data_IF_296006206291
#
_entry.id   IF_296006206291
#
_cell.length_a   1.000
_cell.length_b   1.000
_cell.length_c   1.000
_cell.angle_alpha   90.00
_cell.angle_beta   90.00
_cell.angle_gamma   90.00
#
_symmetry.space_group_name_H-M   'P 1'
#
loop_
_entity.id
_entity.type
_entity.pdbx_description
1 polymer ?
#
# COMPACT_ATOMS: atom_id res chain seq x y z
N UNK A 1 -27.91 15.12 11.45
CA UNK A 1 -26.46 14.16 11.06
C UNK A 1 -26.49 13.54 11.71
N UNK A 2 -26.65 12.04 12.14
CA UNK A 2 -25.99 11.13 12.94
C UNK A 2 -24.40 11.35 13.38
N UNK A 3 -24.24 11.06 14.03
CA UNK A 3 -22.66 10.84 14.93
C UNK A 3 -22.56 9.36 14.88
N UNK A 4 -21.18 8.88 14.61
CA UNK A 4 -21.05 7.58 15.12
C UNK A 4 -19.85 7.69 15.63
N UNK A 5 -19.27 7.06 16.44
CA UNK A 5 -18.61 6.42 17.65
C UNK A 5 -17.67 5.31 17.79
N UNK A 6 -16.17 5.06 17.66
CA UNK A 6 -15.80 4.41 17.66
C UNK A 6 -14.43 4.29 18.96
N UNK A 7 -14.59 3.10 19.95
CA UNK A 7 -13.69 3.50 21.04
C UNK A 7 -12.75 1.68 20.53
N UNK A 8 -11.34 2.45 20.41
CA UNK A 8 -11.03 1.38 20.40
C UNK A 8 -9.42 1.50 21.78
N UNK A 9 -9.12 0.26 22.38
CA UNK A 9 -8.62 0.29 23.76
C UNK A 9 -7.36 -0.84 23.01
N UNK A 10 -6.32 -0.36 23.49
CA UNK A 10 -4.58 -0.59 23.40
C UNK A 10 -4.25 -0.96 24.80
N UNK A 11 -3.28 -2.18 24.79
CA UNK A 11 -2.52 -1.91 26.31
C UNK A 11 -1.19 -1.72 25.98
N UNK A 12 -0.33 -1.10 26.63
CA UNK A 12 1.29 -0.55 26.80
C UNK A 12 1.92 -1.71 25.35
N UNK A 13 1.51 -2.78 26.11
CA UNK A 13 2.31 -4.16 25.38
C UNK A 13 1.98 -4.38 24.04
N UNK A 14 0.70 -4.40 23.72
CA UNK A 14 0.18 -4.17 22.23
C UNK A 14 0.75 -2.96 21.46
N UNK A 15 0.97 -1.49 21.98
CA UNK A 15 1.32 -0.29 21.32
C UNK A 15 2.60 -1.23 20.89
N UNK A 16 3.80 -1.35 22.26
CA UNK A 16 5.30 -1.56 21.85
C UNK A 16 5.35 -2.52 20.67
N UNK A 17 4.40 -4.29 21.10
CA UNK A 17 4.70 -5.20 19.77
C UNK A 17 4.29 -4.92 18.35
N UNK A 18 3.28 -3.73 18.44
CA UNK A 18 2.60 -2.97 16.64
C UNK A 18 4.21 -2.03 16.54
N UNK A 19 4.26 -1.41 17.47
CA UNK A 19 5.94 -0.95 17.01
C UNK A 19 6.34 -1.67 16.44
N UNK A 20 6.98 -2.65 17.05
CA UNK A 20 8.39 -3.64 16.92
C UNK A 20 8.04 -4.16 15.87
N UNK A 21 6.73 -4.26 15.02
CA UNK A 21 6.61 -5.06 13.61
C UNK A 21 6.28 -3.88 12.89
N UNK A 22 6.40 -2.41 12.97
CA UNK A 22 5.86 -1.19 12.08
C UNK A 22 4.73 -1.17 12.01
N UNK A 23 3.99 -1.54 12.69
CA UNK A 23 2.24 -1.48 12.42
C UNK A 23 1.77 -0.03 13.16
N UNK A 24 0.83 0.41 11.89
CA UNK A 24 -0.06 1.51 12.17
C UNK A 24 -1.18 0.83 12.80
N UNK A 25 -2.01 1.42 13.27
CA UNK A 25 -3.29 1.32 13.49
C UNK A 25 -3.99 1.67 12.49
N UNK A 26 -5.11 1.33 11.94
CA UNK A 26 -5.73 1.27 10.35
C UNK A 26 -6.94 0.98 10.64
N UNK A 27 -8.00 2.65 10.52
CA UNK A 27 -9.62 2.74 10.14
C UNK A 27 -9.60 2.93 8.79
N UNK A 28 -10.78 2.32 8.11
CA UNK A 28 -11.12 2.57 6.80
C UNK A 28 -12.82 2.49 7.01
N UNK A 29 -13.64 3.36 6.19
CA UNK A 29 -14.57 3.51 6.16
C UNK A 29 -15.24 2.58 5.05
N UNK A 30 -16.30 1.52 4.96
CA UNK A 30 -16.86 1.25 3.67
C UNK A 30 -17.37 1.83 2.61
N UNK A 31 -17.27 1.33 1.33
CA UNK A 31 -18.02 1.97 -0.10
C UNK A 31 -18.14 0.84 -0.64
N UNK A 32 -19.71 0.66 -1.17
CA UNK A 32 -20.09 -0.69 -2.07
C UNK A 32 -20.13 0.44 -3.28
N UNK A 33 -19.80 -0.86 -4.53
CA UNK A 33 -19.75 -0.33 -5.63
C UNK A 33 -20.62 -1.34 -6.43
N UNK A 34 -21.72 -0.50 -7.11
CA UNK A 34 -22.89 -1.75 -7.89
C UNK A 34 -23.50 -2.26 -6.95
N UNK A 35 -23.40 -2.45 -5.59
CA UNK A 35 -24.48 -3.07 -4.72
C UNK A 35 -23.97 -4.18 -4.24
N UNK A 36 -22.40 -4.29 -4.19
CA UNK A 36 -22.15 -5.39 -4.24
C UNK A 36 -20.98 -5.00 -2.13
N UNK A 37 -20.90 -5.88 -1.77
CA UNK A 37 -19.81 -6.55 -0.72
C UNK A 37 -19.31 -5.23 -0.82
N UNK A 38 -18.81 -4.10 0.89
CA UNK A 38 -18.08 -3.22 0.89
C UNK A 38 -16.35 -3.13 1.01
N UNK A 39 -16.03 -2.76 0.16
CA UNK A 39 -14.87 -2.06 -0.10
C UNK A 39 -14.15 -1.51 1.03
N UNK A 40 -12.56 -1.69 1.37
CA UNK A 40 -11.80 -0.93 2.35
C UNK A 40 -10.44 -0.64 1.97
N UNK A 41 -10.85 -0.36 0.55
CA UNK A 41 -9.41 -0.16 -0.50
C UNK A 41 -8.54 1.03 -0.05
N UNK A 42 -9.37 1.98 0.93
CA UNK A 42 -8.39 3.09 1.90
C UNK A 42 -8.43 3.20 2.95
N UNK A 43 -7.25 3.78 3.20
CA UNK A 43 -7.36 3.87 4.94
C UNK A 43 -7.98 5.85 5.62
N UNK A 44 -9.12 5.40 6.47
CA UNK A 44 -9.32 7.03 6.96
C UNK A 44 -8.72 7.58 7.74
N UNK A 45 -8.51 6.62 8.92
CA UNK A 45 -7.56 7.45 9.94
C UNK A 45 -6.09 6.06 9.78
N UNK A 46 -5.39 6.83 10.22
CA UNK A 46 -4.07 6.51 10.54
C UNK A 46 -3.14 6.83 11.99
N UNK A 47 -2.98 5.96 12.46
CA UNK A 47 -2.41 6.15 14.25
C UNK A 47 -1.08 5.06 14.20
N UNK A 48 -0.13 6.34 14.47
CA UNK A 48 1.22 4.77 14.87
C UNK A 48 0.77 4.56 16.30
N UNK A 49 1.46 3.74 16.40
CA UNK A 49 1.06 3.07 18.36
C UNK A 49 1.66 4.07 19.35
N UNK A 50 2.77 5.28 19.11
CA UNK A 50 3.15 6.31 19.65
C UNK A 50 1.93 7.36 19.92
N UNK A 51 1.09 7.23 18.54
CA UNK A 51 0.23 8.24 18.79
C UNK A 51 -1.35 7.66 19.58
N UNK A 52 -0.78 6.70 20.15
CA UNK A 52 -2.28 6.16 21.03
C UNK A 52 -2.09 6.23 22.12
N UNK A 53 -3.53 6.71 22.98
CA UNK A 53 -3.31 6.77 24.59
C UNK A 53 -3.99 5.94 25.46
N UNK A 54 -4.02 5.01 24.97
CA UNK A 54 -4.84 3.24 25.62
C UNK A 54 -5.68 3.19 25.06
N UNK A 55 -7.29 4.92 25.27
CA UNK A 55 -8.45 4.25 24.56
C UNK A 55 -8.44 5.31 23.69
N UNK A 56 -8.66 5.20 22.76
CA UNK A 56 -8.97 6.34 21.58
C UNK A 56 -10.20 6.24 20.97
N UNK A 57 -10.52 7.60 21.43
CA UNK A 57 -12.50 7.63 20.86
C UNK A 57 -12.11 8.22 19.50
N UNK A 58 -12.91 7.75 18.25
CA UNK A 58 -12.63 8.25 17.14
C UNK A 58 -14.22 8.76 16.93
N UNK A 59 -14.70 10.11 16.93
CA UNK A 59 -16.32 10.32 15.98
C UNK A 59 -16.03 10.96 14.88
N UNK A 60 -17.37 10.81 14.09
CA UNK A 60 -17.57 11.31 12.91
C UNK A 60 -18.86 11.87 12.29
N UNK A 61 -19.01 12.23 11.63
CA UNK A 61 -20.50 12.72 10.77
C UNK A 61 -20.22 12.30 9.49
N UNK A 62 -21.46 12.29 8.87
CA UNK A 62 -21.14 11.86 7.20
C UNK A 62 -21.36 13.33 6.66
N UNK A 63 -19.57 13.40 5.91
CA UNK A 63 -19.86 14.81 5.31
C UNK A 63 -18.85 13.84 4.35
N UNK A 64 -19.35 14.21 2.88
CA UNK A 64 -18.80 13.20 1.52
C UNK A 64 -17.97 14.71 0.87
N UNK A 65 -17.27 14.60 0.29
CA UNK A 65 -16.23 14.78 -0.93
C UNK A 65 -15.41 14.03 -1.89
N UNK A 66 -15.95 14.32 -3.49
CA UNK A 66 -14.96 13.78 -3.99
C UNK A 66 -14.01 14.50 -5.27
N UNK A 67 -13.17 13.88 -6.02
CA UNK A 67 -12.16 14.60 -6.50
C UNK A 67 -12.13 13.24 -7.59
N UNK A 68 -11.19 13.18 -8.68
CA UNK A 68 -10.74 12.33 -9.80
C UNK A 68 -9.30 12.26 -9.66
N UNK A 69 -8.89 11.01 -10.55
CA UNK A 69 -7.35 10.93 -10.92
C UNK A 69 -7.64 10.76 -12.28
N UNK A 70 -6.73 10.60 -13.12
CA UNK A 70 -6.44 9.89 -14.59
C UNK A 70 -5.58 9.01 -14.94
N UNK A 71 -5.30 8.60 -13.59
CA UNK A 71 -4.21 7.75 -13.17
C UNK A 71 -5.02 6.78 -12.38
N UNK A 72 -5.06 4.87 -12.82
CA UNK A 72 -5.57 3.92 -11.68
C UNK A 72 -4.42 3.83 -11.18
N UNK A 73 -5.56 3.66 -9.57
CA UNK A 73 -4.38 3.27 -8.89
C UNK A 73 -3.64 2.00 -8.48
N UNK A 74 -2.08 2.22 -8.52
CA UNK A 74 -1.89 0.51 -8.07
C UNK A 74 -1.52 0.92 -6.96
N UNK A 75 -1.09 -0.45 -6.20
CA UNK A 75 -0.65 -0.68 -4.94
C UNK A 75 0.32 -0.16 -4.44
N UNK A 76 -0.13 0.20 -3.19
CA UNK A 76 0.40 1.17 -1.94
C UNK A 76 0.77 2.76 -2.70
N UNK A 77 0.19 3.15 -3.92
CA UNK A 77 0.32 4.68 -4.75
C UNK A 77 -0.51 5.15 -3.73
N UNK A 78 0.06 6.67 -3.06
CA UNK A 78 -0.99 7.44 -2.60
C UNK A 78 -1.91 8.00 -3.92
N UNK A 79 -2.89 8.29 -3.19
CA UNK A 79 -4.29 8.40 -4.12
C UNK A 79 -4.15 10.06 -4.01
N UNK A 80 -3.91 10.91 -4.94
CA UNK A 80 -3.78 12.08 -5.50
C UNK A 80 -5.41 12.73 -6.11
N UNK A 81 -5.79 13.80 -5.88
CA UNK A 81 -7.08 14.00 -6.63
C UNK A 81 -5.93 15.11 -7.86
N UNK A 82 -6.60 15.24 -9.25
CA UNK A 82 -6.34 15.91 -9.67
C UNK A 82 -7.26 17.24 -9.86
N UNK A 83 -8.06 17.31 -9.85
CA UNK A 83 -9.08 18.41 -9.46
C UNK A 83 -9.22 18.99 -8.31
N UNK A 84 -10.56 19.63 -8.03
CA UNK A 84 -10.89 20.38 -7.05
C UNK A 84 -11.78 19.48 -6.34
N UNK A 85 -11.66 19.70 -5.12
CA UNK A 85 -12.54 18.76 -4.28
C UNK A 85 -14.17 19.23 -4.05
N UNK A 86 -15.17 18.23 -4.68
CA UNK A 86 -16.44 18.84 -4.67
C UNK A 86 -17.65 18.19 -3.67
N UNK A 87 -18.76 18.47 -3.03
CA UNK A 87 -19.15 18.62 -2.16
C UNK A 87 -19.87 17.43 -2.33
N UNK A 88 -20.26 16.36 -1.58
CA UNK A 88 -21.33 15.45 -2.46
C UNK A 88 -22.58 15.68 -1.73
N UNK A 89 -23.89 14.93 -1.76
CA UNK A 89 -25.02 15.09 -1.73
C UNK A 89 -25.16 13.62 -1.78
N UNK A 90 -25.88 12.93 -1.00
CA UNK A 90 -26.49 11.16 -0.96
C UNK A 90 -27.48 11.34 -2.10
N UNK A 91 -27.23 10.49 -2.89
CA UNK A 91 -28.09 10.32 -4.37
C UNK A 91 -27.77 11.44 -5.71
N UNK A 92 -26.54 12.38 -5.35
CA UNK A 92 -26.11 13.30 -6.24
C UNK A 92 -25.45 12.15 -7.35
N UNK A 93 -25.45 12.93 -8.86
CA UNK A 93 -25.01 12.66 -10.01
C UNK A 93 -23.87 13.61 -10.66
N UNK A 94 -22.28 13.23 -10.72
CA UNK A 94 -21.19 14.06 -10.72
C UNK A 94 -20.60 13.63 -12.33
N UNK A 95 -20.31 14.61 -12.59
CA UNK A 95 -19.31 14.17 -14.09
C UNK A 95 -18.39 15.55 -14.50
N UNK A 96 -17.23 14.82 -15.67
CA UNK A 96 -16.90 16.21 -15.48
C UNK A 96 -16.84 17.04 -16.61
N UNK A 97 -16.74 18.21 -16.41
CA UNK A 97 -17.08 18.95 -17.24
C UNK A 97 -15.93 19.28 -18.59
N UNK A 98 -16.64 20.17 -19.55
CA UNK A 98 -15.53 20.65 -20.59
C UNK A 98 -13.60 21.03 -20.28
N UNK A 99 -13.71 21.48 -19.27
CA UNK A 99 -12.38 21.91 -18.73
C UNK A 99 -11.50 20.24 -17.84
N UNK A 100 -12.51 19.31 -17.63
CA UNK A 100 -11.95 18.46 -17.11
C UNK A 100 -11.97 18.32 -15.68
N UNK A 101 -13.06 19.52 -14.95
CA UNK A 101 -13.31 19.43 -13.85
C UNK A 101 -14.40 19.05 -12.89
N UNK A 102 -13.92 17.84 -12.22
CA UNK A 102 -15.47 17.19 -11.71
C UNK A 102 -16.48 18.57 -11.00
N UNK A 103 -17.67 18.15 -11.53
CA UNK A 103 -18.84 18.75 -11.30
C UNK A 103 -20.08 17.70 -10.67
N UNK A 104 -20.62 18.81 -9.84
CA UNK A 104 -21.91 18.34 -9.74
C UNK A 104 -22.90 18.17 -11.38
N UNK A 105 -23.69 17.50 -11.40
CA UNK A 105 -24.17 17.53 -12.73
C UNK A 105 -25.78 18.34 -13.14
N UNK A 106 -25.93 19.33 -13.42
CA UNK A 106 -26.96 20.26 -13.00
C UNK A 106 -28.62 20.40 -13.97
N UNK A 107 -28.16 18.83 -14.62
CA UNK A 107 -29.21 18.37 -15.21
C UNK A 107 -30.27 16.99 -14.90
N UNK A 108 -29.09 16.48 -13.56
CA UNK A 108 -29.86 15.54 -13.13
C UNK A 108 -30.28 15.77 -11.60
N UNK A 109 -31.55 15.47 -11.30
CA UNK A 109 -31.69 15.34 -9.80
C UNK A 109 -31.57 14.63 -8.91
N UNK A 110 -30.73 14.51 -7.92
CA UNK A 110 -30.34 13.46 -6.69
C UNK A 110 -31.64 12.82 -5.96
N UNK A 111 -30.96 10.87 -6.65
CA UNK A 111 -31.57 10.03 -6.44
C UNK A 111 -30.69 8.92 -5.37
N UNK A 112 -31.56 8.19 -4.77
CA UNK A 112 -31.28 7.49 -4.08
C UNK A 112 -30.03 7.71 -2.88
N UNK A 113 -29.46 6.92 -2.61
CA UNK A 113 -28.41 6.89 -1.53
C UNK A 113 -26.53 6.92 -2.29
N UNK A 114 -26.37 6.15 -3.20
CA UNK A 114 -25.29 6.32 -4.11
C UNK A 114 -24.67 7.82 -4.61
N UNK A 115 -23.49 7.69 -4.79
CA UNK A 115 -23.10 8.84 -5.21
C UNK A 115 -23.02 8.74 -6.94
N UNK A 116 -22.99 8.65 -7.97
CA UNK A 116 -23.03 8.76 -9.10
C UNK A 116 -22.56 9.08 -10.32
N UNK A 117 -20.98 8.85 -10.50
CA UNK A 117 -20.20 9.17 -11.29
C UNK A 117 -20.40 8.93 -12.81
N UNK A 118 -20.42 9.62 -13.65
CA UNK A 118 -20.71 8.91 -15.02
C UNK A 118 -19.61 10.33 -16.17
N UNK A 119 -20.10 9.63 -17.38
CA UNK A 119 -19.04 10.40 -18.44
C UNK A 119 -19.96 10.49 -19.43
N UNK A 120 -20.90 10.86 -19.61
CA UNK A 120 -22.31 11.37 -20.41
C UNK A 120 -21.78 12.07 -21.46
N UNK A 121 -20.63 13.13 -20.99
CA UNK A 121 -20.18 14.59 -22.23
C UNK A 121 -19.44 13.63 -23.19
N UNK A 122 -19.27 12.79 -23.06
CA UNK A 122 -18.06 11.75 -23.71
C UNK A 122 -16.66 12.08 -24.24
N UNK A 123 -16.35 12.76 -23.02
CA UNK A 123 -15.48 13.30 -23.25
C UNK A 123 -14.09 12.22 -23.66
N UNK A 124 -13.27 12.20 -23.68
CA UNK A 124 -12.21 11.25 -24.19
C UNK A 124 -10.97 10.70 -23.42
N UNK A 125 -10.91 11.96 -21.79
CA UNK A 125 -10.69 11.51 -20.66
C UNK A 125 -11.15 10.61 -19.95
N UNK A 126 -10.91 8.99 -19.74
CA UNK A 126 -11.10 7.80 -18.65
C UNK A 126 -10.66 8.48 -17.40
N UNK A 127 -11.20 8.90 -16.33
CA UNK A 127 -10.97 8.92 -14.75
C UNK A 127 -11.26 7.73 -13.93
N UNK A 128 -10.37 7.98 -13.06
CA UNK A 128 -11.35 7.23 -11.72
C UNK A 128 -11.39 8.00 -10.15
N UNK A 129 -12.77 7.92 -9.93
CA UNK A 129 -13.55 8.66 -9.05
C UNK A 129 -12.65 8.18 -7.59
N UNK A 130 -12.43 9.46 -6.83
CA UNK A 130 -11.75 9.21 -5.67
C UNK A 130 -12.86 9.69 -4.52
N UNK A 131 -13.35 8.97 -3.79
CA UNK A 131 -14.28 9.37 -2.87
C UNK A 131 -13.70 10.03 -1.46
N UNK A 132 -13.88 10.88 -0.60
CA UNK A 132 -13.63 11.40 0.42
C UNK A 132 -14.57 11.89 1.34
N UNK A 133 -13.96 11.59 2.60
CA UNK A 133 -14.59 12.10 3.96
C UNK A 133 -13.32 13.04 4.77
N UNK A 134 -14.29 13.26 5.99
CA UNK A 134 -13.50 14.08 7.02
C UNK A 134 -13.13 13.37 7.54
N UNK A 135 -11.49 13.41 8.28
CA UNK A 135 -11.31 12.84 9.31
C UNK A 135 -11.25 13.22 10.58
N UNK A 136 -10.64 13.41 11.78
CA UNK A 136 -11.18 13.86 13.15
C UNK A 136 -10.24 15.22 13.18
N UNK A 137 -9.46 15.51 12.54
CA UNK A 137 -8.92 16.75 12.59
C UNK A 137 -9.56 17.63 11.11
N UNK A 138 -10.54 16.93 10.78
CA UNK A 138 -11.38 18.47 9.32
C UNK A 138 -10.48 18.19 8.16
N UNK A 139 -9.65 17.21 8.33
CA UNK A 139 -8.95 17.09 6.97
C UNK A 139 -10.06 16.11 5.91
N UNK A 140 -9.84 16.13 4.77
CA UNK A 140 -10.37 15.73 3.40
C UNK A 140 -9.62 14.36 3.23
N UNK A 141 -9.64 13.32 3.21
CA UNK A 141 -9.18 12.03 2.84
C UNK A 141 -9.64 11.15 2.42
N UNK A 142 -9.40 10.80 1.47
CA UNK A 142 -9.52 9.27 0.75
C UNK A 142 -10.28 8.27 1.44
N UNK A 143 -11.36 7.80 1.24
CA UNK A 143 -11.93 6.33 1.85
C UNK A 143 -12.29 5.58 1.01
N UNK A 144 -12.36 5.66 -0.61
CA UNK A 144 -12.14 4.78 -1.33
C UNK A 144 -11.81 5.50 -2.52
N UNK A 145 -11.31 4.38 -4.08
CA UNK A 145 -11.03 4.82 -4.95
C UNK A 145 -11.94 3.82 -6.02
N UNK A 146 -12.11 4.13 -6.99
CA UNK A 146 -12.52 2.49 -8.04
C UNK A 146 -11.20 2.04 -8.57
N UNK A 147 -11.80 1.19 -8.68
CA UNK A 147 -10.99 -0.01 -9.00
C UNK A 147 -10.54 0.38 -10.71
N UNK A 148 -11.43 0.63 -11.59
CA UNK A 148 -11.84 1.36 -13.12
C UNK A 148 -12.41 2.42 -13.43
N UNK A 149 -11.51 2.87 -14.00
CA UNK A 149 -11.98 4.25 -14.85
C UNK A 149 -13.66 4.80 -15.27
N UNK A 150 -13.60 5.75 -15.13
CA UNK A 150 -15.25 6.04 -15.74
C UNK A 150 -14.88 6.54 -17.26
N UNK A 151 -15.04 5.43 -17.84
CA UNK A 151 -14.58 5.55 -19.65
C UNK A 151 -15.78 6.33 -20.36
N UNK A 152 -15.39 6.49 -21.69
CA UNK A 152 -17.06 7.84 -22.34
C UNK A 152 -17.96 6.91 -22.30
N UNK A 153 -19.14 7.85 -22.23
CA UNK A 153 -20.63 6.75 -21.31
C UNK A 153 -20.48 6.16 -20.27
N UNK A 154 -19.24 5.54 -19.92
CA UNK A 154 -19.64 4.89 -18.67
C UNK A 154 -20.00 5.67 -17.65
N UNK A 155 -20.59 4.53 -16.41
CA UNK A 155 -20.91 4.95 -15.24
C UNK A 155 -20.01 4.07 -13.93
N UNK A 156 -20.00 4.62 -12.72
CA UNK A 156 -19.83 3.86 -11.72
C UNK A 156 -20.46 4.23 -10.44
N UNK A 157 -21.08 3.39 -9.35
CA UNK A 157 -21.87 4.27 -8.25
C UNK A 157 -20.88 3.92 -6.99
N UNK A 158 -20.56 4.40 -6.01
CA UNK A 158 -20.19 4.58 -4.73
C UNK A 158 -21.36 4.97 -3.66
N UNK A 159 -21.56 3.83 -3.01
CA UNK A 159 -22.18 4.02 -1.64
C UNK A 159 -21.71 3.66 -0.47
N UNK A 160 -21.69 4.96 0.40
CA UNK A 160 -20.72 5.08 1.78
C UNK A 160 -21.96 3.99 2.47
N UNK A 161 -21.03 2.63 2.72
CA UNK A 161 -22.40 2.28 4.02
C UNK A 161 -21.33 2.77 5.52
N UNK A 162 -22.22 2.33 6.25
CA UNK A 162 -22.66 2.14 7.49
C UNK A 162 -21.49 1.46 8.55
N UNK A 163 -20.66 0.77 7.83
CA UNK A 163 -19.92 -0.17 8.07
C UNK A 163 -18.11 0.26 8.21
N UNK A 164 -17.72 0.28 9.44
CA UNK A 164 -15.59 0.35 9.34
C UNK A 164 -15.34 -0.73 9.49
N UNK A 165 -14.36 -0.42 9.09
CA UNK A 165 -12.96 -1.86 9.59
C UNK A 165 -11.65 -1.67 10.02
N UNK A 166 -11.78 -2.11 11.04
CA UNK A 166 -10.30 -1.69 11.51
C UNK A 166 -9.34 -2.94 11.67
N UNK A 167 -7.70 -2.59 11.57
CA UNK A 167 -6.95 -3.34 11.72
C UNK A 167 -5.72 -2.97 12.12
N UNK A 168 -4.33 -3.76 12.41
CA UNK A 168 -3.04 -3.42 12.48
C UNK A 168 -2.62 -3.83 11.07
N UNK A 169 -1.90 -2.44 10.52
CA UNK A 169 -0.84 -3.22 9.19
C UNK A 169 0.33 -1.92 8.84
N UNK A 170 0.75 -2.03 8.06
CA UNK A 170 1.98 -1.09 7.48
C UNK A 170 1.05 -0.21 6.35
N UNK A 171 1.27 0.68 6.86
CA UNK A 171 0.60 2.19 5.63
C UNK A 171 0.75 3.06 6.07
N UNK A 172 0.50 4.58 5.07
CA UNK A 172 0.72 5.72 5.43
C UNK A 172 -0.41 6.46 4.86
N UNK A 173 -1.14 7.49 5.56
CA UNK A 173 -2.54 7.90 5.45
C UNK A 173 -2.37 8.64 3.56
N UNK A 174 -4.07 7.98 3.58
CA UNK A 174 -3.98 8.29 1.98
C UNK A 174 -3.61 7.82 0.54
N UNK A 175 -2.69 6.36 0.95
CA UNK A 175 -2.53 5.36 -0.15
C UNK A 175 -3.66 4.53 -0.14
N UNK A 176 -3.43 3.31 -1.15
CA UNK A 176 -4.46 2.46 -1.58
C UNK A 176 -3.73 1.35 -0.68
N UNK A 177 -5.37 0.96 0.06
CA UNK A 177 -4.71 -0.14 1.48
C UNK A 177 -4.78 -1.29 0.71
N UNK A 178 -3.47 -1.97 1.21
CA UNK A 178 -3.12 -3.37 0.44
C UNK A 178 -2.60 -4.27 1.93
N UNK A 179 -3.77 -5.61 2.09
CA UNK A 179 -3.58 -6.27 2.82
C UNK A 179 -1.64 -7.39 2.77
N UNK A 180 -0.77 -6.54 2.67
CA UNK A 180 0.56 -7.03 2.66
C UNK A 180 0.87 -7.54 3.83
N UNK A 181 0.48 -7.04 4.98
CA UNK A 181 0.90 -6.98 6.41
C UNK A 181 -0.59 -6.63 7.21
N UNK A 182 -1.47 -7.43 7.21
CA UNK A 182 -2.55 -6.88 8.55
C UNK A 182 -2.75 -8.30 9.22
N UNK A 183 -2.93 -8.00 10.53
CA UNK A 183 -3.41 -8.88 11.62
C UNK A 183 -5.51 -8.88 10.89
N UNK A 184 -5.85 -10.11 11.95
CA UNK A 184 -7.04 -9.95 12.03
C UNK A 184 -7.36 -8.71 11.90
N UNK A 185 -8.88 -8.27 11.33
CA UNK A 185 -9.79 -6.94 11.59
C UNK A 185 -10.89 -7.38 11.65
N UNK A 186 -11.39 -6.24 12.23
CA UNK A 186 -12.67 -6.09 13.31
C UNK A 186 -13.86 -5.26 12.38
N UNK A 187 -14.56 -5.55 11.65
CA UNK A 187 -15.34 -5.15 11.09
C UNK A 187 -16.86 -4.65 12.12
N UNK A 188 -17.34 -3.45 12.12
CA UNK A 188 -18.30 -2.96 13.04
C UNK A 188 -19.60 -2.38 12.09
N UNK A 189 -20.53 -2.96 12.21
CA UNK A 189 -21.74 -2.42 11.55
C UNK A 189 -22.75 -1.37 12.45
N UNK A 190 -22.55 -0.28 12.34
CA UNK A 190 -23.07 1.15 12.94
C UNK A 190 -24.65 1.63 12.40
N UNK A 191 -24.94 0.59 11.37
CA UNK A 191 -26.57 0.80 10.79
C UNK A 191 -27.66 1.35 11.71
N UNK A 192 -27.74 0.64 12.94
CA UNK A 192 -28.51 0.78 13.86
C UNK A 192 -28.01 0.56 15.04
N UNK A 193 -26.79 0.74 15.49
CA UNK A 193 -26.24 0.92 16.38
C UNK A 193 -24.58 1.98 16.34
N UNK A 194 -25.06 3.44 16.16
CA UNK A 194 -23.90 4.38 16.05
C UNK A 194 -22.73 4.33 17.21
N UNK A 195 -22.66 3.18 17.36
CA UNK A 195 -21.10 2.80 17.94
C UNK A 195 -20.77 1.39 18.07
N UNK A 196 -19.13 1.34 17.81
CA UNK A 196 -18.53 0.09 18.38
C UNK A 196 -17.55 0.35 19.03
N UNK A 197 -16.86 -0.93 19.79
CA UNK A 197 -15.98 -1.13 20.50
C UNK A 197 -14.88 -2.24 20.38
N UNK A 198 -14.03 -2.55 20.62
CA UNK A 198 -12.52 -3.49 20.52
C UNK A 198 -11.30 -3.16 21.38
N UNK A 199 -10.95 -4.05 21.82
CA UNK A 199 -9.41 -4.46 22.38
C UNK A 199 -9.11 -4.85 21.21
N UNK A 200 -7.30 -4.46 21.29
CA UNK A 200 -6.05 -5.03 20.59
C UNK A 200 -5.81 -6.23 21.78
N UNK A 201 -5.17 -7.05 21.25
CA UNK A 201 -4.77 -8.24 22.19
C UNK A 201 -3.06 -7.50 22.27
N UNK A 202 -2.65 -8.34 23.39
CA UNK A 202 -1.02 -8.03 23.73
C UNK A 202 0.28 -9.01 22.39
N UNK A 203 -0.43 -10.16 22.11
CA UNK A 203 -0.27 -10.69 21.06
C UNK A 203 -0.33 -10.37 19.32
N UNK A 204 -1.05 -9.43 19.40
CA UNK A 204 -1.60 -8.83 17.81
C UNK A 204 -2.35 -10.23 17.22
N UNK A 205 -2.23 -11.09 17.81
CA UNK A 205 -2.74 -12.25 16.74
C UNK A 205 -4.34 -12.36 16.41
N UNK A 206 -5.60 -11.04 17.17
CA UNK A 206 -6.73 -11.16 17.14
C UNK A 206 -6.88 -10.10 18.11
N UNK A 207 -8.09 -9.77 17.89
CA UNK A 207 -8.99 -8.58 18.11
C UNK A 207 -10.50 -9.21 19.30
N UNK A 208 -10.31 -8.82 20.21
CA UNK A 208 -11.63 -8.80 20.95
C UNK A 208 -12.92 -7.75 20.81
N UNK A 209 -13.68 -7.90 19.89
CA UNK A 209 -14.77 -7.42 19.56
C UNK A 209 -15.37 -7.34 21.10
N UNK A 210 -15.98 -5.87 21.65
CA UNK A 210 -16.49 -6.15 22.77
C UNK A 210 -18.14 -5.37 22.64
N UNK A 211 -18.24 -4.92 21.54
CA UNK A 211 -19.78 -4.63 20.76
C UNK A 211 -20.09 -6.02 20.30
N UNK A 212 -21.73 -6.11 20.47
CA UNK A 212 -22.73 -6.84 19.49
C UNK A 212 -22.57 -6.92 17.72
N UNK A 213 -22.51 -5.56 17.39
CA UNK A 213 -22.26 -5.25 15.93
C UNK A 213 -21.14 -5.41 15.89
N UNK A 214 -19.77 -5.78 16.40
CA UNK A 214 -19.04 -6.01 15.88
C UNK A 214 -18.14 -7.68 15.72
N UNK A 215 -17.91 -8.09 14.25
CA UNK A 215 -16.78 -9.56 13.73
C UNK A 215 -15.33 -9.36 13.46
N UNK A 216 -14.87 -10.44 14.20
CA UNK A 216 -13.64 -10.43 13.22
C UNK A 216 -13.84 -10.98 12.29
N UNK A 217 -12.69 -10.38 11.10
CA UNK A 217 -12.73 -10.93 9.81
C UNK A 217 -11.22 -11.73 9.44
N UNK A 218 -10.97 -12.75 9.45
CA UNK A 218 -9.84 -13.66 9.00
C UNK A 218 -9.14 -12.88 7.68
N UNK A 219 -7.76 -12.33 7.70
CA UNK A 219 -7.20 -12.49 6.18
C UNK A 219 -7.94 -13.71 5.12
N UNK A 220 -8.28 -13.05 3.99
CA UNK A 220 -8.77 -14.13 3.32
C UNK A 220 -7.59 -14.41 2.68
N UNK A 221 -6.76 -15.35 3.14
CA UNK A 221 -5.47 -16.19 2.89
C UNK A 221 -5.10 -17.02 1.63
N UNK A 222 -6.27 -17.05 0.87
CA UNK A 222 -6.83 -17.22 -0.80
C UNK A 222 -6.02 -16.64 -2.03
N UNK A 223 -6.18 -15.04 -1.15
CA UNK A 223 -5.40 -14.48 -2.56
C UNK A 223 -4.42 -13.88 -1.75
N UNK A 224 -3.63 -14.24 -0.61
CA UNK A 224 -2.45 -13.59 -0.48
C UNK A 224 -1.21 -14.63 -0.59
N UNK A 225 -1.41 -15.64 -1.01
CA UNK A 225 -0.87 -17.03 -1.79
C UNK A 225 -0.37 -16.59 -3.14
N UNK A 226 -0.74 -15.24 -3.81
CA UNK A 226 -0.02 -14.88 -5.09
C UNK A 226 0.83 -13.62 -4.70
N UNK A 227 0.95 -12.95 -3.46
CA UNK A 227 1.72 -12.14 -3.54
C UNK A 227 2.60 -12.14 -2.28
N UNK A 228 3.02 -12.89 -1.15
CA UNK A 228 3.55 -12.70 -0.20
C UNK A 228 3.96 -14.42 0.33
N UNK A 229 4.95 -15.02 -0.39
CA UNK A 229 5.93 -15.74 0.02
C UNK A 229 7.24 -14.93 0.83
N UNK A 230 7.69 -15.24 2.23
CA UNK A 230 8.27 -14.83 2.83
C UNK A 230 10.08 -14.82 1.96
N UNK A 231 10.10 -13.63 1.03
CA UNK A 231 11.42 -13.92 0.62
C UNK A 231 12.51 -13.51 1.27
N UNK A 232 12.99 -15.05 1.60
CA UNK A 232 14.18 -15.65 2.14
C UNK A 232 15.68 -14.95 1.59
N UNK A 233 15.31 -14.92 0.30
CA UNK A 233 16.84 -14.79 -0.63
C UNK A 233 16.12 -14.02 -2.01
N UNK A 234 17.03 -12.67 -1.74
CA UNK A 234 17.16 -11.95 -2.85
C UNK A 234 18.64 -12.73 -3.90
N UNK A 235 18.37 -13.02 -4.50
CA UNK A 235 19.86 -13.17 -5.52
C UNK A 235 19.54 -12.08 -6.92
N UNK A 236 20.80 -10.94 -6.90
CA UNK A 236 21.20 -10.44 -8.18
C UNK A 236 22.01 -11.21 -9.54
N UNK A 237 22.08 -11.71 -10.13
CA UNK A 237 22.86 -12.14 -11.45
C UNK A 237 23.14 -10.98 -11.93
N UNK A 238 24.85 -10.90 -12.46
CA UNK A 238 25.32 -10.40 -13.49
C UNK A 238 26.17 -10.98 -14.27
N UNK A 239 25.73 -10.41 -15.57
CA UNK A 239 26.45 -11.24 -16.55
C UNK A 239 27.16 -9.90 -17.20
N UNK A 240 28.78 -10.95 -17.03
CA UNK A 240 30.15 -9.71 -17.91
C UNK A 240 29.87 -10.13 -19.64
N UNK A 241 30.05 -9.05 -20.18
CA UNK A 241 30.51 -9.33 -21.47
C UNK A 241 32.16 -9.92 -22.23
N UNK A 242 32.82 -9.99 -21.58
CA UNK A 242 33.82 -10.91 -21.10
C UNK A 242 34.40 -12.19 -20.05
N UNK A 243 34.92 -13.40 -20.22
CA UNK A 243 35.31 -13.92 -19.09
C UNK A 243 35.92 -12.96 -18.17
N UNK A 244 35.53 -13.35 -17.20
CA UNK A 244 36.56 -12.64 -15.99
C UNK A 244 37.87 -13.65 -15.68
N UNK A 245 39.07 -12.93 -15.31
CA UNK A 245 40.24 -13.27 -15.12
C UNK A 245 39.90 -14.05 -13.52
N UNK A 246 41.61 -14.75 -13.35
CA UNK A 246 41.70 -15.51 -12.50
C UNK A 246 42.15 -14.17 -11.14
N UNK A 247 42.29 -13.12 -11.71
CA UNK A 247 42.26 -11.74 -11.03
C UNK A 247 41.25 -11.06 -10.76
N UNK A 248 40.22 -11.08 -11.57
CA UNK A 248 39.05 -10.19 -11.49
C UNK A 248 38.16 -10.95 -10.47
N UNK A 249 38.29 -12.95 -10.83
CA UNK A 249 37.17 -13.75 -10.18
C UNK A 249 37.66 -13.62 -8.30
N UNK A 250 39.18 -13.37 -8.04
CA UNK A 250 39.73 -13.57 -6.94
C UNK A 250 39.44 -11.87 -6.16
N UNK A 251 39.60 -11.25 -6.94
CA UNK A 251 38.90 -9.70 -6.15
C UNK A 251 37.08 -10.12 -6.05
N UNK A 252 36.77 -9.95 -6.78
CA UNK A 252 35.11 -10.32 -6.58
C UNK A 252 34.83 -11.03 -5.27
N UNK A 253 35.58 -12.19 -5.37
CA UNK A 253 35.23 -12.87 -4.14
C UNK A 253 35.72 -12.48 -2.79
N UNK A 254 36.89 -11.81 -2.91
CA UNK A 254 37.75 -11.70 -1.63
C UNK A 254 37.55 -10.16 -1.19
N UNK A 255 37.38 -9.02 -1.99
CA UNK A 255 37.37 -7.76 -1.67
C UNK A 255 35.86 -6.81 -2.07
N UNK A 256 34.87 -7.70 -3.00
CA UNK A 256 33.68 -7.08 -3.48
C UNK A 256 32.52 -7.06 -2.51
N UNK A 257 32.84 -7.66 -1.22
CA UNK A 257 31.57 -7.32 -0.01
C UNK A 257 32.31 -5.70 0.76
N UNK A 258 33.26 -5.43 0.17
CA UNK A 258 33.66 -4.26 1.23
C UNK A 258 33.61 -3.09 0.62
N UNK A 259 33.01 -2.79 -0.83
CA UNK A 259 32.31 -2.16 -1.13
C UNK A 259 30.41 -1.66 -1.26
N UNK A 260 29.60 -2.90 -0.21
CA UNK A 260 28.74 -3.05 -0.38
C UNK A 260 28.59 -1.03 1.08
N UNK A 261 27.32 -0.64 1.19
CA UNK A 261 26.70 0.18 2.06
C UNK A 261 26.38 -1.05 3.40
N UNK A 262 26.65 -0.16 4.20
CA UNK A 262 26.20 -1.22 5.40
C UNK A 262 24.85 -1.86 5.71
N UNK A 263 24.00 -1.36 5.48
CA UNK A 263 22.34 -1.92 5.05
C UNK A 263 22.35 -2.76 3.83
N UNK A 264 23.09 -2.68 3.35
CA UNK A 264 22.88 -3.26 2.24
C UNK A 264 24.09 -5.02 1.74
N UNK A 265 24.52 -5.25 2.67
CA UNK A 265 25.67 -6.09 2.47
C UNK A 265 24.75 -7.70 2.11
N UNK A 266 25.44 -8.24 1.29
CA UNK A 266 24.75 -9.09 0.77
C UNK A 266 25.49 -10.43 1.50
N UNK A 267 25.10 -11.41 1.90
CA UNK A 267 25.12 -12.88 2.82
C UNK A 267 26.41 -13.58 1.68
N UNK A 268 26.08 -13.64 0.88
CA UNK A 268 26.80 -14.57 -0.16
C UNK A 268 27.03 -13.93 -1.83
N UNK A 269 28.60 -14.02 -2.39
CA UNK A 269 28.72 -13.88 -3.17
C UNK A 269 29.58 -15.25 -3.96
N UNK A 270 28.64 -15.60 -5.36
CA UNK A 270 29.42 -16.28 -6.18
C UNK A 270 29.91 -15.77 -7.47
N UNK A 271 30.89 -16.34 -8.31
CA UNK A 271 31.21 -16.06 -9.38
C UNK A 271 31.56 -17.65 -10.23
N UNK A 272 30.47 -17.71 -11.33
CA UNK A 272 30.23 -19.15 -11.85
C UNK A 272 31.83 -19.59 -12.34
N UNK A 273 32.14 -20.67 -12.56
CA UNK A 273 33.40 -21.21 -13.10
C UNK A 273 32.95 -22.75 -13.60
N UNK A 274 34.05 -22.83 -15.21
CA UNK A 274 34.78 -22.03 -15.63
C UNK A 274 34.38 -21.31 -16.61
N UNK A 275 35.17 -20.09 -16.47
CA UNK A 275 34.51 -18.99 -17.65
C UNK A 275 33.72 -17.77 -17.00
N UNK A 276 33.52 -17.51 -15.84
CA UNK A 276 33.83 -16.28 -15.13
C UNK A 276 32.54 -15.11 -15.52
N UNK A 277 31.60 -15.66 -16.56
CA UNK A 277 30.97 -14.67 -17.06
C UNK A 277 30.08 -14.07 -16.06
N UNK A 278 29.38 -14.61 -15.02
CA UNK A 278 28.53 -14.49 -14.25
C UNK A 278 29.04 -14.58 -12.51
N UNK A 279 28.23 -13.22 -12.19
CA UNK A 279 28.38 -13.18 -10.80
C UNK A 279 26.63 -13.14 -9.99
N UNK A 280 26.92 -14.06 -9.07
CA UNK A 280 25.23 -14.17 -8.53
C UNK A 280 26.11 -13.29 -7.05
N UNK A 281 24.98 -12.51 -6.65
CA UNK A 281 24.84 -11.82 -5.29
C UNK A 281 23.77 -11.93 -4.42
N UNK A 282 23.82 -12.61 -3.56
CA UNK A 282 22.36 -12.88 -2.92
C UNK A 282 22.84 -12.47 -1.40
N UNK A 283 21.77 -11.31 -1.28
CA UNK A 283 21.30 -10.70 0.40
C UNK A 283 20.01 -11.89 0.80
N UNK A 284 20.44 -12.27 2.54
CA UNK A 284 20.06 -12.65 3.58
C UNK A 284 19.47 -12.02 4.40
N UNK A 285 17.94 -12.01 4.29
CA UNK A 285 16.88 -11.10 5.28
C UNK A 285 17.13 -9.98 5.05
N UNK A 286 15.92 -9.64 3.49
CA UNK A 286 15.65 -8.12 3.22
C UNK A 286 15.09 -7.70 4.21
N UNK A 287 15.65 -6.54 5.13
CA UNK A 287 15.05 -5.95 6.90
C UNK A 287 13.71 -5.68 5.80
N UNK A 288 12.85 -5.31 6.87
CA UNK A 288 11.34 -5.06 6.62
C UNK A 288 11.30 -3.60 5.50
N UNK A 289 12.34 -3.38 5.71
CA UNK A 289 12.38 -1.69 4.96
C UNK A 289 12.59 -1.90 3.30
N UNK A 290 12.76 -3.18 3.05
CA UNK A 290 13.05 -3.72 1.74
C UNK A 290 11.59 -3.63 0.68
N UNK A 291 10.78 -3.91 1.74
CA UNK A 291 8.88 -3.80 1.15
C UNK A 291 8.92 -2.65 0.85
N UNK A 292 9.40 -1.35 1.24
CA UNK A 292 9.64 0.01 0.51
C UNK A 292 9.96 0.48 -0.16
N UNK A 293 11.36 -0.40 -0.12
CA UNK A 293 12.41 0.53 -1.29
C UNK A 293 12.24 -0.09 -2.47
N UNK A 294 11.37 -1.19 -3.06
CA UNK A 294 11.52 -1.97 -4.54
C UNK A 294 12.89 -2.93 -4.09
N UNK A 295 12.36 -4.08 -5.09
CA UNK A 295 13.83 -5.09 -5.18
C UNK A 295 14.99 -4.08 -6.32
N UNK A 296 14.86 -3.00 -7.27
CA UNK A 296 15.59 -2.39 -7.38
C UNK A 296 16.58 -1.57 -7.07
N UNK A 297 16.54 -1.37 -5.26
CA UNK A 297 17.55 -0.91 -4.56
C UNK A 297 18.52 -2.03 -4.51
N UNK A 298 18.86 -3.22 -4.53
CA UNK A 298 19.60 -4.62 -4.97
C UNK A 298 20.57 -4.12 -6.42
N UNK A 299 19.98 -4.02 -6.89
CA UNK A 299 20.59 -3.86 -8.35
C UNK A 299 21.68 -2.48 -8.64
N UNK A 300 20.88 -1.63 -7.99
CA UNK A 300 21.56 -0.18 -7.78
C UNK A 300 22.93 -0.25 -6.85
N UNK A 301 22.50 -1.42 -6.14
CA UNK A 301 24.17 -1.54 -4.88
C UNK A 301 24.79 -2.31 -5.11
N UNK A 302 24.32 -3.62 -6.27
CA UNK A 302 25.13 -4.28 -6.98
C UNK A 302 26.24 -3.69 -7.94
N UNK A 303 25.37 -2.90 -8.85
CA UNK A 303 26.10 -1.81 -9.65
C UNK A 303 27.00 -0.88 -9.15
N UNK A 304 26.37 -0.47 -8.48
CA UNK A 304 27.22 1.03 -7.84
C UNK A 304 28.88 0.09 -6.74
N UNK A 305 28.48 -1.11 -6.53
CA UNK A 305 29.75 -2.22 -6.02
C UNK A 305 30.54 -2.06 -7.59
N UNK A 306 30.03 -2.69 -8.40
CA UNK A 306 30.81 -3.10 -9.64
C UNK A 306 31.19 -1.85 -9.99
N UNK A 307 30.95 -0.58 -10.20
CA UNK A 307 31.60 0.36 -10.97
C UNK A 307 32.35 1.04 -9.74
N UNK A 308 32.56 0.68 -8.54
CA UNK A 308 33.41 1.04 -7.59
C UNK A 308 34.90 0.34 -7.55
N UNK A 309 34.04 -1.30 -7.70
CA UNK A 309 35.21 -2.12 -8.01
C UNK A 309 36.39 -2.21 -9.62
N UNK A 310 35.59 -1.25 -10.67
CA UNK A 310 36.16 -1.44 -12.26
C UNK A 310 37.17 -0.14 -11.87
N UNK A 311 36.83 0.85 -10.93
CA UNK A 311 38.09 2.14 -10.49
C UNK A 311 39.05 1.39 -9.60
N UNK A 312 38.88 0.51 -8.89
CA UNK A 312 40.43 -0.52 -8.46
C UNK A 312 41.11 -1.07 -9.46
N UNK A 313 42.24 -0.05 -9.21
CA UNK A 313 43.40 -0.82 -10.59
C UNK A 313 43.42 -2.39 -10.42
N UNK A 314 43.78 -2.82 -8.72
CA UNK A 314 43.78 -4.19 -8.31
C UNK A 314 42.58 -5.17 -8.79
N UNK A 315 41.54 -4.44 -9.19
CA UNK A 315 40.12 -5.29 -9.68
C UNK A 315 40.06 -6.38 -11.13
N UNK A 316 40.72 -5.99 -11.74
CA UNK A 316 41.12 -6.49 -12.98
C UNK A 316 40.09 -6.54 -14.07
N UNK A 317 38.85 -5.35 -13.50
CA UNK A 317 37.60 -5.08 -13.91
C UNK A 317 37.35 -3.42 -15.05
N UNK A 318 38.97 -3.53 -15.08
CA UNK A 318 38.95 -1.86 -15.95
C UNK A 318 38.16 -2.52 -17.20
N UNK A 319 37.91 -1.54 -18.21
CA UNK A 319 36.77 -1.35 -19.30
C UNK A 319 36.03 -2.79 -19.51
N UNK A 320 35.53 -3.58 -18.62
CA UNK A 320 34.40 -4.25 -18.60
C UNK A 320 33.26 -3.72 -18.53
N UNK A 321 31.91 -4.57 -18.89
CA UNK A 321 30.83 -4.04 -19.16
C UNK A 321 30.22 -5.22 -18.53
N UNK A 322 28.63 -4.90 -17.76
CA UNK A 322 27.93 -6.31 -17.25
C UNK A 322 26.59 -5.47 -17.59
N UNK A 323 25.56 -6.63 -17.61
CA UNK A 323 24.45 -6.50 -17.61
C UNK A 323 23.65 -7.18 -16.19
N UNK A 324 22.90 -6.25 -15.81
CA UNK A 324 22.05 -7.25 -14.64
C UNK A 324 20.78 -7.68 -14.73
N UNK A 325 20.89 -9.18 -15.07
CA UNK A 325 19.46 -10.35 -15.51
C UNK A 325 19.19 -10.73 -14.06
N UNK A 326 17.93 -10.86 -14.34
CA UNK A 326 17.05 -11.82 -13.52
C UNK A 326 17.14 -11.72 -11.79
N UNK A 327 16.12 -10.82 -11.35
CA UNK A 327 15.62 -10.71 -9.84
C UNK A 327 14.98 -12.29 -9.80
N UNK A 328 15.97 -13.28 -8.94
CA UNK A 328 15.01 -14.56 -8.44
C UNK A 328 15.11 -14.00 -6.87
N UNK A 329 13.64 -14.16 -6.86
CA UNK A 329 13.26 -14.49 -5.21
C UNK A 329 13.16 -15.78 -5.37
N UNK A 330 13.48 -16.19 -4.20
CA UNK A 330 13.58 -17.83 -4.04
C UNK A 330 13.19 -17.85 -2.32
N UNK A 331 12.30 -18.95 -2.64
CA UNK A 331 11.09 -19.33 -1.36
C UNK A 331 11.53 -20.16 -0.50
N UNK A 332 12.10 -20.50 0.82
CA UNK A 332 12.42 -22.24 0.87
C UNK A 332 11.53 -22.19 2.11
#
# INVERSE_FOLDING_TARGET
MATYTLKISSSSEARQAAAAKGYNFILAKGVSSGGGDPDYNTAWIVLKPNEMTGTDTITWTDDYYANFSTQEFKNKAKIVGSGNDVKMTPGGEYNLDKTGDLITDPNKEPNGTAFHFHNDEGYALEYVPILKSLNNLQHQVPIWSASTGVTKNGAIDATPVTKVRVWLGKYEQGEAVLAEYATIAVEFDLTTIFSGEATINDDLSDWTPISDNAKTIEPNLADTNEFFEEVDLITVTTTFTTALTVVSVGYLTNKFLSLFDRNLKPSRIEVSAPGGFTLKVTFSQPSLSVANAGIDQYELAVNKALLSAQEDLDSGLKGEKWTLTDKSLTVM
#
